data_IF_635505747846
#
_entry.id   IF_635505747846
#
_cell.length_a   1.000
_cell.length_b   1.000
_cell.length_c   1.000
_cell.angle_alpha   90.00
_cell.angle_beta   90.00
_cell.angle_gamma   90.00
#
_symmetry.space_group_name_H-M   'P 1'
#
loop_
_entity.id
_entity.type
_entity.pdbx_description
1 polymer ?
#
# COMPACT_ATOMS: atom_id res chain seq x y z
N UNK A 1 23.39 15.44 -1.63
CA UNK A 1 23.49 13.97 -2.48
C UNK A 1 22.50 12.48 -1.95
N UNK A 2 22.35 11.83 -2.70
CA UNK A 2 22.03 10.51 -2.26
C UNK A 2 22.08 9.52 -2.36
N UNK A 3 23.50 9.51 -3.00
CA UNK A 3 24.48 8.60 -2.90
C UNK A 3 23.76 7.28 -4.13
N UNK A 4 23.31 7.90 -5.25
CA UNK A 4 22.50 6.71 -6.19
C UNK A 4 21.57 5.76 -5.22
N UNK A 5 21.10 5.97 -4.58
CA UNK A 5 19.52 5.96 -3.82
C UNK A 5 18.00 6.33 -3.60
N UNK A 6 17.40 6.04 -3.53
CA UNK A 6 16.00 5.70 -3.40
C UNK A 6 15.17 5.27 -2.70
N UNK A 7 14.04 5.79 -2.28
CA UNK A 7 13.14 4.71 -1.43
C UNK A 7 12.53 3.42 -2.51
N UNK A 8 12.51 2.50 -1.69
CA UNK A 8 11.85 1.01 -1.92
C UNK A 8 10.61 1.14 -1.84
N UNK A 9 9.87 2.15 -1.50
CA UNK A 9 8.60 1.68 -1.53
C UNK A 9 7.72 2.79 -0.98
N UNK A 10 6.11 2.94 -1.13
CA UNK A 10 5.70 3.95 -0.30
C UNK A 10 5.74 4.07 1.53
N UNK A 11 5.71 2.89 2.21
CA UNK A 11 6.00 2.98 3.19
C UNK A 11 5.04 2.71 4.29
N UNK A 12 5.13 2.62 5.39
CA UNK A 12 4.06 2.05 6.33
C UNK A 12 3.02 3.42 7.10
N UNK A 13 2.18 4.05 7.18
CA UNK A 13 2.06 5.45 8.55
C UNK A 13 1.38 4.54 9.61
N UNK A 14 1.35 3.46 9.41
CA UNK A 14 0.88 2.77 10.81
C UNK A 14 1.84 1.30 10.95
N UNK A 15 1.51 0.97 12.47
CA UNK A 15 2.50 -0.54 12.56
C UNK A 15 1.58 -1.47 12.18
N UNK A 16 1.84 -2.48 12.17
CA UNK A 16 0.59 -3.71 11.77
C UNK A 16 -0.27 -3.95 12.78
N UNK A 17 0.12 -3.88 14.31
CA UNK A 17 -1.20 -4.38 15.13
C UNK A 17 -2.02 -3.00 14.93
N UNK A 18 -1.65 -1.89 14.88
CA UNK A 18 -2.21 -0.70 14.75
C UNK A 18 -3.40 -0.87 13.77
N UNK A 19 -2.84 -1.07 12.79
CA UNK A 19 -3.47 -1.68 11.49
C UNK A 19 -4.76 -2.53 11.66
N UNK A 20 -4.52 -3.76 12.60
CA UNK A 20 -5.41 -4.63 12.84
C UNK A 20 -6.49 -4.28 13.69
N UNK A 21 -6.19 -3.02 14.68
CA UNK A 21 -6.82 -2.90 15.80
C UNK A 21 -8.19 -1.50 15.49
N UNK A 22 -7.52 -1.01 14.48
CA UNK A 22 -8.01 0.49 14.09
C UNK A 22 -8.39 0.76 12.58
N UNK A 23 -8.75 -0.22 11.48
CA UNK A 23 -9.15 -0.68 10.38
C UNK A 23 -10.29 -0.88 10.51
N UNK A 24 -11.51 -1.08 9.49
CA UNK A 24 -12.30 -1.81 9.65
C UNK A 24 -12.07 -2.23 8.15
N UNK A 25 -12.58 -3.54 8.51
CA UNK A 25 -12.26 -4.60 8.09
C UNK A 25 -13.03 -4.63 6.49
N UNK A 26 -14.34 -4.51 6.80
CA UNK A 26 -15.60 -4.14 5.80
C UNK A 26 -15.66 -3.04 4.95
N UNK A 27 -14.96 -1.78 5.48
CA UNK A 27 -14.57 -0.87 4.38
C UNK A 27 -13.45 -1.23 3.70
N UNK A 28 -12.29 -1.90 3.78
CA UNK A 28 -11.14 -1.96 3.40
C UNK A 28 -11.33 -2.93 2.14
N UNK A 29 -12.29 -4.19 2.29
CA UNK A 29 -12.75 -5.05 1.09
C UNK A 29 -13.40 -4.25 0.37
N UNK A 30 -14.90 -3.77 0.66
CA UNK A 30 -15.27 -2.65 -0.36
C UNK A 30 -14.65 -1.82 -1.40
N UNK A 31 -13.48 -1.15 -0.85
CA UNK A 31 -12.82 -0.35 -1.42
C UNK A 31 -11.47 -1.06 -2.29
N UNK A 32 -11.28 -2.48 -1.74
CA UNK A 32 -10.55 -3.21 -3.04
C UNK A 32 -11.39 -3.62 -4.36
N UNK A 33 -12.80 -3.83 -3.71
CA UNK A 33 -13.70 -4.37 -4.51
C UNK A 33 -13.57 -3.08 -5.48
N UNK A 34 -14.53 -2.37 -5.40
CA UNK A 34 -14.74 -1.04 -5.94
C UNK A 34 -13.33 -0.56 -7.50
N UNK A 35 -12.29 -1.00 -6.91
CA UNK A 35 -10.99 -0.83 -7.47
C UNK A 35 -10.99 -2.85 -8.32
N UNK A 36 -11.81 -3.48 -8.68
CA UNK A 36 -11.58 -4.36 -9.01
C UNK A 36 -10.20 -5.46 -9.23
N UNK A 37 -10.01 -5.34 -7.59
CA UNK A 37 -8.81 -5.94 -7.21
C UNK A 37 -9.24 -7.21 -6.21
N UNK A 38 -8.90 -8.66 -6.81
CA UNK A 38 -9.07 -9.81 -5.85
C UNK A 38 -8.18 -9.57 -4.96
N UNK A 39 -9.31 -10.01 -3.60
CA UNK A 39 -8.29 -10.22 -2.34
C UNK A 39 -8.45 -11.66 -1.48
N UNK A 40 -7.29 -11.92 -0.97
CA UNK A 40 -7.26 -12.63 0.43
C UNK A 40 -7.92 -12.86 1.60
N UNK A 41 -7.67 -11.04 1.63
CA UNK A 41 -8.16 -10.64 2.89
C UNK A 41 -9.48 -11.37 3.73
N UNK A 42 -10.21 -11.55 4.82
CA UNK A 42 -10.74 -12.69 5.28
C UNK A 42 -11.28 -12.61 6.87
N UNK A 43 -9.91 -11.94 7.52
CA UNK A 43 -10.41 -10.85 8.80
C UNK A 43 -9.48 -9.99 9.18
N UNK A 44 -9.43 -9.58 10.80
CA UNK A 44 -9.01 -8.33 10.93
C UNK A 44 -7.07 -8.29 11.18
N UNK A 45 -7.00 -9.51 11.11
CA UNK A 45 -5.26 -9.97 11.21
C UNK A 45 -4.92 -9.73 9.72
N UNK A 46 -5.58 -9.61 8.66
CA UNK A 46 -5.42 -9.60 7.34
C UNK A 46 -5.23 -7.88 6.72
N UNK A 47 -5.81 -7.52 7.72
CA UNK A 47 -5.37 -5.83 7.22
C UNK A 47 -4.18 -4.86 7.82
N UNK A 48 -3.09 -5.65 8.36
CA UNK A 48 -1.83 -5.18 8.53
C UNK A 48 -0.96 -4.66 7.07
N UNK A 49 -1.65 -5.42 5.80
CA UNK A 49 -1.56 -4.30 4.43
C UNK A 49 -2.61 -4.04 3.72
N UNK A 50 -3.41 -4.09 4.49
CA UNK A 50 -4.66 -3.16 4.07
C UNK A 50 -3.93 -1.61 3.16
N UNK A 51 -4.66 -1.26 2.06
CA UNK A 51 -3.67 -0.22 1.22
C UNK A 51 -3.84 1.17 2.12
N UNK A 52 -4.74 0.92 2.89
CA UNK A 52 -4.95 2.18 4.18
C UNK A 52 -3.70 2.39 5.32
N UNK A 53 -2.92 1.14 5.72
CA UNK A 53 -1.88 1.24 5.96
C UNK A 53 -0.84 1.77 5.85
N UNK A 54 -0.35 1.88 4.11
CA UNK A 54 0.60 2.34 3.98
C UNK A 54 0.48 4.05 3.24
N UNK A 55 1.37 4.96 2.74
CA UNK A 55 1.31 6.05 2.29
C UNK A 55 0.63 6.00 1.32
N UNK A 56 0.34 7.24 0.22
CA UNK A 56 0.53 7.29 -0.97
C UNK A 56 1.32 7.17 -1.75
N UNK A 57 1.70 6.34 -2.29
CA UNK A 57 2.68 5.62 -3.25
C UNK A 57 3.12 7.27 -4.63
N UNK A 58 2.19 7.87 -4.76
CA UNK A 58 2.27 8.99 -5.64
C UNK A 58 2.83 10.19 -5.14
N UNK A 59 2.51 10.27 -3.47
CA UNK A 59 3.08 11.01 -2.49
C UNK A 59 4.75 10.90 -2.65
N UNK A 60 5.47 9.85 -2.58
CA UNK A 60 6.38 9.37 -2.08
C UNK A 60 7.50 9.41 -3.60
N UNK A 61 6.66 8.87 -4.74
CA UNK A 61 7.43 9.11 -6.00
C UNK A 61 7.12 10.73 -6.63
N UNK A 62 6.61 11.66 -6.37
CA UNK A 62 6.66 12.81 -6.05
C UNK A 62 7.83 13.59 -5.69
N UNK A 63 7.72 13.13 -4.04
CA UNK A 63 9.20 13.35 -3.64
C UNK A 63 10.63 12.94 -3.86
N UNK A 64 10.97 11.87 -4.55
CA UNK A 64 11.96 11.64 -5.31
C UNK A 64 12.38 11.90 -6.72
N UNK A 65 11.54 12.84 -7.25
CA UNK A 65 11.56 13.07 -9.42
C UNK A 65 12.48 13.38 -9.14
N UNK A 66 13.65 13.80 -8.69
CA UNK A 66 15.05 14.62 -8.90
C UNK A 66 16.19 13.09 -8.90
N UNK A 67 15.55 11.94 -8.17
CA UNK A 67 16.74 11.03 -7.93
C UNK A 67 16.26 9.93 -8.82
N UNK A 68 14.58 9.63 -9.61
CA UNK A 68 14.19 8.27 -10.17
C UNK A 68 13.67 9.23 -11.54
N UNK A 69 13.90 8.63 -12.24
CA UNK A 69 12.99 8.17 -13.80
C UNK A 69 11.46 6.90 -13.57
N UNK A 70 10.26 7.76 -13.81
CA UNK A 70 9.37 6.95 -13.69
C UNK A 70 9.29 5.79 -15.07
N UNK A 71 10.01 4.49 -15.33
CA UNK A 71 9.31 3.54 -16.99
C UNK A 71 8.05 3.08 -16.61
N UNK A 72 7.40 2.75 -15.51
CA UNK A 72 6.32 2.14 -15.65
C UNK A 72 5.21 1.81 -14.31
N UNK A 73 4.37 2.62 -14.55
CA UNK A 73 3.32 2.10 -13.44
C UNK A 73 2.33 1.07 -13.63
N UNK A 74 2.29 0.12 -12.46
CA UNK A 74 2.03 -1.19 -12.58
C UNK A 74 0.24 -0.73 -11.53
N UNK A 75 -0.62 -1.70 -11.96
CA UNK A 75 -1.74 -1.56 -10.92
C UNK A 75 -1.75 -2.89 -10.69
N UNK A 76 -2.40 -3.04 -9.04
CA UNK A 76 -2.37 -4.61 -8.77
C UNK A 76 -4.25 -5.24 -9.43
N UNK A 77 -4.20 -7.01 -9.55
CA UNK A 77 -5.32 -7.71 -10.18
C UNK A 77 -5.45 -7.88 -9.42
N UNK A 78 -4.73 -8.39 -7.91
CA UNK A 78 -5.03 -9.67 -7.32
C UNK A 78 -3.90 -9.17 -5.96
N UNK A 79 -4.25 -9.67 -5.24
CA UNK A 79 -3.33 -9.38 -3.73
C UNK A 79 -3.52 -10.47 -2.76
N UNK A 80 -2.86 -11.16 -2.23
CA UNK A 80 -3.25 -12.76 -2.19
C UNK A 80 -1.78 -12.66 -0.77
N UNK A 81 -2.78 -12.93 -0.19
CA UNK A 81 -1.45 -13.12 1.58
C UNK A 81 -1.12 -14.89 1.64
N UNK A 82 -0.48 -15.31 2.86
CA UNK A 82 0.29 -16.59 3.12
C UNK A 82 0.25 -15.74 4.22
#
# INVERSE_FOLDING_TARGET
DSFESCSHGAGRVMGRKQAQRSLDLSKEIKDLDKKNILHSIQSKKDLDEAPSAYKDIKEVMRNQSDLVEIIVELKPMAVIKG
#
